data_IF_654488848598
#
_entry.id   IF_654488848598
#
_cell.length_a   1.000
_cell.length_b   1.000
_cell.length_c   1.000
_cell.angle_alpha   90.00
_cell.angle_beta   90.00
_cell.angle_gamma   90.00
#
_symmetry.space_group_name_H-M   'P 1'
#
loop_
_entity.id
_entity.type
_entity.pdbx_description
1 polymer ?
#
# COMPACT_ATOMS: atom_id res chain seq x y z
N UNK A 1 -12.28 16.72 -10.93
CA UNK A 1 -11.87 15.67 -10.21
C UNK A 1 -12.95 15.27 -8.84
N UNK A 2 -13.02 15.88 -8.11
CA UNK A 2 -14.15 15.58 -6.92
C UNK A 2 -15.35 15.17 -7.58
N UNK A 3 -16.21 16.12 -8.52
CA UNK A 3 -17.03 15.75 -9.05
C UNK A 3 -17.42 13.97 -9.01
N UNK A 4 -16.15 13.85 -9.85
CA UNK A 4 -16.23 12.54 -10.54
C UNK A 4 -16.39 11.43 -9.56
N UNK A 5 -15.46 11.40 -8.11
CA UNK A 5 -15.08 10.85 -7.79
C UNK A 5 -16.81 10.57 -6.62
N UNK A 6 -17.29 11.69 -6.58
CA UNK A 6 -18.62 11.74 -5.78
C UNK A 6 -19.76 10.72 -6.59
N UNK A 7 -19.77 11.03 -7.90
CA UNK A 7 -21.00 10.58 -9.00
C UNK A 7 -20.43 8.57 -9.08
N UNK A 8 -19.14 8.55 -9.07
CA UNK A 8 -18.49 7.15 -9.13
C UNK A 8 -18.93 6.33 -8.12
N UNK A 9 -18.53 7.15 -6.87
CA UNK A 9 -18.56 6.48 -5.33
C UNK A 9 -20.36 6.19 -5.26
N UNK A 10 -21.39 7.41 -5.98
CA UNK A 10 -22.94 7.04 -5.98
C UNK A 10 -23.27 6.18 -6.75
N UNK A 11 -23.05 5.96 -8.26
CA UNK A 11 -23.44 5.41 -9.09
C UNK A 11 -22.85 4.38 -9.69
N UNK A 12 -21.34 4.08 -8.96
CA UNK A 12 -20.95 2.95 -9.83
C UNK A 12 -19.82 2.60 -11.25
N UNK A 13 -18.70 2.41 -11.06
CA UNK A 13 -18.12 2.53 -12.06
C UNK A 13 -18.07 1.12 -12.40
N UNK A 14 -17.40 0.89 -13.97
CA UNK A 14 -17.08 -0.75 -14.64
C UNK A 14 -15.61 -1.12 -14.91
N UNK A 15 -15.61 -2.35 -13.88
CA UNK A 15 -13.99 -2.54 -13.97
C UNK A 15 -13.88 -3.86 -15.03
N UNK A 16 -12.89 -4.06 -15.58
CA UNK A 16 -12.51 -4.66 -16.66
C UNK A 16 -11.32 -5.70 -16.24
N UNK A 17 -11.32 -7.04 -15.88
CA UNK A 17 -10.39 -7.74 -15.35
C UNK A 17 -9.43 -8.06 -16.44
N UNK A 18 -9.56 -8.09 -17.40
CA UNK A 18 -8.63 -8.58 -18.19
C UNK A 18 -7.65 -7.12 -19.01
N UNK A 19 -8.72 -5.98 -19.14
CA UNK A 19 -7.96 -4.88 -19.00
C UNK A 19 -6.65 -4.50 -17.92
N UNK A 20 -7.37 -4.91 -16.74
CA UNK A 20 -6.44 -4.44 -15.23
C UNK A 20 -5.27 -5.11 -15.74
N UNK A 21 -5.07 -6.61 -15.78
CA UNK A 21 -4.13 -7.27 -15.67
C UNK A 21 -3.22 -6.57 -17.43
N UNK A 22 -4.01 -6.34 -18.24
CA UNK A 22 -2.88 -5.82 -19.32
C UNK A 22 -2.41 -4.64 -19.03
N UNK A 23 -3.24 -3.77 -18.37
CA UNK A 23 -2.33 -2.33 -17.96
C UNK A 23 -1.37 -2.17 -16.95
N UNK A 24 -2.00 -3.43 -15.88
CA UNK A 24 -0.80 -3.10 -14.72
C UNK A 24 0.08 -4.12 -14.87
N UNK A 25 0.07 -5.37 -15.87
CA UNK A 25 1.78 -5.39 -16.31
C UNK A 25 2.47 -5.18 -17.58
N UNK A 26 1.51 -3.86 -18.20
CA UNK A 26 2.56 -3.23 -19.39
C UNK A 26 3.25 -2.41 -18.63
N UNK A 27 2.59 -1.73 -17.62
CA UNK A 27 3.02 -0.42 -16.53
C UNK A 27 4.50 -1.09 -15.67
N UNK A 28 3.93 -2.55 -15.28
CA UNK A 28 5.27 -3.29 -14.45
C UNK A 28 6.26 -3.18 -15.00
N UNK A 29 6.42 -3.55 -16.28
CA UNK A 29 7.41 -3.89 -17.66
C UNK A 29 8.33 -2.82 -17.66
N UNK A 30 7.44 -1.44 -17.07
CA UNK A 30 8.63 -0.53 -17.56
C UNK A 30 8.78 0.68 -16.40
N UNK A 31 8.06 0.08 -15.60
CA UNK A 31 8.59 0.66 -13.98
C UNK A 31 9.64 -0.80 -13.30
N UNK A 32 9.69 -1.84 -13.95
CA UNK A 32 10.02 -3.14 -13.08
C UNK A 32 11.75 -2.93 -12.58
N UNK A 33 12.49 -2.55 -13.52
CA UNK A 33 13.92 -2.41 -12.72
C UNK A 33 14.22 -0.99 -11.50
N UNK A 34 13.34 0.27 -11.58
CA UNK A 34 13.72 1.45 -10.83
C UNK A 34 12.73 1.03 -9.59
N UNK A 35 11.38 0.57 -9.84
CA UNK A 35 10.80 0.05 -9.02
C UNK A 35 10.86 -1.24 -7.86
N UNK A 36 12.43 -2.42 -8.64
CA UNK A 36 12.77 -3.42 -8.11
C UNK A 36 13.87 -2.83 -7.16
N UNK A 37 14.65 -1.67 -7.56
CA UNK A 37 15.78 -1.26 -7.13
C UNK A 37 15.04 -0.24 -5.66
N UNK A 38 14.06 0.60 -6.19
CA UNK A 38 13.35 1.54 -5.20
C UNK A 38 13.18 0.40 -3.95
N UNK A 39 12.70 -1.15 -4.30
CA UNK A 39 11.86 -1.82 -3.10
C UNK A 39 13.19 -2.32 -2.60
N UNK A 40 14.23 -2.67 -2.85
CA UNK A 40 15.40 -3.27 -2.60
C UNK A 40 16.08 -2.15 -0.57
N UNK A 41 16.14 -0.87 -1.93
CA UNK A 41 16.44 0.51 -0.71
C UNK A 41 15.31 0.45 0.23
N UNK A 42 13.80 0.56 0.03
CA UNK A 42 12.73 0.55 1.54
C UNK A 42 13.16 -0.64 2.08
N UNK A 43 12.80 -1.96 1.73
CA UNK A 43 13.59 -3.33 2.46
C UNK A 43 14.66 -2.59 3.48
N UNK A 44 15.69 -2.24 2.74
CA UNK A 44 16.67 -2.26 3.93
C UNK A 44 16.43 -1.14 4.83
N UNK A 45 16.30 0.04 4.47
CA UNK A 45 15.46 0.80 5.43
C UNK A 45 14.64 0.44 6.56
N UNK A 46 13.42 -0.15 6.35
CA UNK A 46 12.45 -1.02 6.95
C UNK A 46 13.23 -2.13 8.33
N UNK A 47 14.65 -2.88 7.36
CA UNK A 47 15.14 -4.23 8.56
C UNK A 47 15.92 -3.18 9.04
N UNK A 48 16.80 -2.15 9.15
CA UNK A 48 17.60 -1.03 9.91
C UNK A 48 16.59 -0.58 10.72
N UNK A 49 15.52 -0.26 10.65
CA UNK A 49 14.45 0.66 11.64
C UNK A 49 13.59 -0.47 12.18
N UNK A 50 13.83 -1.60 11.79
CA UNK A 50 13.06 -2.58 13.04
C UNK A 50 14.39 -3.09 13.55
N UNK A 51 15.16 -3.36 13.42
CA UNK A 51 16.01 -3.31 14.32
C UNK A 51 16.98 -2.57 15.20
N UNK A 52 16.98 -1.73 14.97
CA UNK A 52 16.77 -0.06 16.12
C UNK A 52 15.72 -0.09 17.22
N UNK A 53 14.37 -0.93 16.66
CA UNK A 53 13.31 -0.13 17.35
C UNK A 53 13.14 -1.57 18.28
N UNK A 54 13.81 -2.97 18.08
CA UNK A 54 14.23 -4.03 18.88
C UNK A 54 14.84 -4.31 19.69
N UNK A 55 15.78 -3.19 19.23
CA UNK A 55 17.19 -3.25 19.85
C UNK A 55 17.05 -2.32 20.88
N UNK A 56 16.38 -1.20 20.68
CA UNK A 56 15.67 -0.11 22.07
C UNK A 56 14.97 -0.83 22.90
N UNK A 57 13.94 -1.70 22.55
CA UNK A 57 13.08 -2.56 23.46
C UNK A 57 13.37 -3.33 24.11
N UNK A 58 14.40 -4.21 23.49
CA UNK A 58 15.13 -5.54 24.17
C UNK A 58 16.29 -5.93 24.35
N UNK A 59 17.27 -4.35 23.67
CA UNK A 59 18.38 -4.50 24.25
C UNK A 59 19.30 -5.31 22.66
N UNK A 60 20.01 -4.47 21.78
CA UNK A 60 21.33 -4.69 21.34
C UNK A 60 21.56 -6.73 21.65
N UNK A 61 22.05 -6.67 22.93
CA UNK A 61 22.96 -7.76 23.03
C UNK A 61 22.00 -8.57 23.06
N UNK A 62 20.19 -9.29 23.27
CA UNK A 62 19.34 -9.46 23.39
C UNK A 62 18.64 -9.93 21.99
N UNK A 63 19.26 -9.44 20.85
CA UNK A 63 18.29 -9.68 19.46
C UNK A 63 17.92 -10.95 19.36
N UNK A 64 19.14 -11.63 19.41
CA UNK A 64 18.97 -12.88 18.79
C UNK A 64 17.86 -14.28 19.63
N UNK A 65 18.15 -13.66 21.14
CA UNK A 65 17.54 -14.74 22.22
C UNK A 65 15.79 -14.00 21.87
N UNK A 66 15.63 -12.80 21.77
CA UNK A 66 14.61 -12.42 21.59
C UNK A 66 13.35 -12.81 19.97
N UNK A 67 14.45 -13.20 19.24
CA UNK A 67 14.05 -13.59 17.72
C UNK A 67 13.54 -14.74 18.12
N UNK A 68 14.25 -15.90 19.00
CA UNK A 68 13.72 -17.22 19.33
C UNK A 68 12.79 -17.64 20.00
N UNK A 69 12.81 -16.38 20.65
CA UNK A 69 11.42 -16.36 21.63
C UNK A 69 10.26 -15.46 21.20
N UNK A 70 10.38 -15.13 20.17
CA UNK A 70 8.99 -14.25 19.49
C UNK A 70 7.88 -15.51 19.49
N UNK A 71 7.66 -16.51 19.04
CA UNK A 71 6.62 -16.95 19.75
C UNK A 71 5.75 -17.25 20.96
N UNK A 72 6.52 -17.45 21.69
CA UNK A 72 5.88 -17.48 22.88
C UNK A 72 5.48 -15.62 23.63
N UNK A 73 6.51 -14.97 22.95
CA UNK A 73 6.26 -13.55 23.62
C UNK A 73 5.15 -12.93 22.47
N UNK A 74 4.75 -13.62 21.20
CA UNK A 74 3.24 -13.51 20.47
C UNK A 74 2.22 -14.07 21.51
N UNK A 75 1.90 -14.80 22.05
CA UNK A 75 0.89 -14.86 22.86
C UNK A 75 0.86 -14.17 24.24
N UNK A 76 1.36 -13.18 24.59
CA UNK A 76 1.60 -12.53 25.69
C UNK A 76 1.27 -11.33 25.58
N UNK A 77 -0.57 -10.88 26.39
CA UNK A 77 -1.36 -9.69 26.16
C UNK A 77 -0.31 -8.73 26.00
N UNK A 78 0.33 -8.15 26.74
CA UNK A 78 0.88 -6.87 26.45
C UNK A 78 2.11 -6.79 25.38
N UNK A 79 2.84 -7.93 24.41
CA UNK A 79 3.19 -7.68 23.46
C UNK A 79 2.59 -8.12 22.52
N UNK A 80 0.88 -8.55 22.43
CA UNK A 80 0.16 -8.28 21.39
C UNK A 80 -0.30 -6.83 21.25
N UNK A 81 -0.54 -6.05 22.60
CA UNK A 81 -1.29 -4.73 22.98
C UNK A 81 0.25 -4.07 21.99
N UNK A 82 1.11 -4.10 22.24
CA UNK A 82 2.28 -3.05 22.28
C UNK A 82 2.91 -3.18 20.62
N UNK A 83 2.62 -4.42 20.17
CA UNK A 83 3.17 -4.89 18.53
C UNK A 83 1.83 -4.04 17.78
N UNK A 84 0.58 -4.21 18.31
CA UNK A 84 -0.51 -3.38 17.71
C UNK A 84 0.05 -1.73 17.31
N UNK A 85 0.49 -1.41 18.11
CA UNK A 85 0.40 -0.32 18.23
C UNK A 85 1.95 0.56 17.50
N UNK A 86 2.45 -0.29 17.99
CA UNK A 86 3.90 -0.52 16.91
C UNK A 86 3.55 -0.39 15.59
N UNK A 87 2.73 -1.56 15.20
CA UNK A 87 2.51 -1.30 13.85
C UNK A 87 1.36 -0.27 13.33
N UNK A 88 0.84 0.27 13.92
CA UNK A 88 -0.17 1.26 13.63
C UNK A 88 0.80 2.49 13.13
N UNK A 89 2.08 2.79 14.01
CA UNK A 89 2.76 3.80 13.67
C UNK A 89 4.02 3.55 12.33
N UNK A 90 4.51 2.32 12.47
CA UNK A 90 4.95 1.69 11.61
C UNK A 90 4.51 2.06 10.13
N UNK A 91 3.09 1.48 9.63
CA UNK A 91 2.53 1.96 9.20
C UNK A 91 2.39 2.70 8.29
N UNK A 92 2.02 3.94 9.04
CA UNK A 92 1.54 5.33 8.65
C UNK A 92 2.76 6.00 8.34
N UNK A 93 3.89 5.63 8.93
CA UNK A 93 5.09 6.37 8.62
C UNK A 93 5.74 5.96 7.73
N UNK A 94 5.54 4.63 7.06
CA UNK A 94 5.95 3.82 5.35
C UNK A 94 5.30 3.83 4.61
N UNK A 95 4.00 4.55 5.16
CA UNK A 95 2.66 4.93 3.86
C UNK A 95 2.52 5.75 2.62
N UNK A 96 3.74 6.92 2.82
CA UNK A 96 4.38 7.64 1.64
C UNK A 96 5.09 6.55 0.69
N UNK A 97 5.69 5.53 1.34
CA UNK A 97 6.38 5.20 0.09
C UNK A 97 5.40 4.10 -1.02
N UNK A 98 4.41 3.57 -0.41
CA UNK A 98 3.44 3.50 -1.30
C UNK A 98 2.82 3.98 -2.09
N UNK A 99 1.98 5.48 -2.01
CA UNK A 99 2.27 6.39 -2.56
C UNK A 99 3.66 6.54 -4.10
N UNK A 100 4.29 6.59 -3.41
CA UNK A 100 5.87 6.85 -4.59
C UNK A 100 5.88 5.52 -5.25
N UNK A 101 5.36 4.18 -4.55
CA UNK A 101 5.78 3.34 -5.83
C UNK A 101 4.33 3.42 -6.85
N UNK A 102 3.07 3.92 -6.12
CA UNK A 102 2.23 4.20 -7.45
C UNK A 102 1.88 5.00 -8.29
N UNK A 103 2.89 6.23 -7.66
CA UNK A 103 3.02 7.10 -8.62
C UNK A 103 4.12 6.62 -9.65
N UNK A 104 5.43 6.57 -9.34
CA UNK A 104 6.31 5.70 -10.60
C UNK A 104 5.49 5.24 -11.82
N UNK A 105 4.42 4.35 -11.48
CA UNK A 105 3.75 3.47 -12.49
C UNK A 105 2.32 4.89 -13.09
N UNK A 106 2.32 5.97 -12.23
CA UNK A 106 1.22 6.86 -12.83
C UNK A 106 2.76 7.53 -14.41
N UNK A 107 4.10 8.27 -13.48
CA UNK A 107 5.05 8.36 -14.76
C UNK A 107 5.10 8.11 -15.66
N UNK A 108 5.60 6.91 -15.25
CA UNK A 108 5.84 5.80 -16.76
C UNK A 108 4.73 5.73 -17.83
N UNK A 109 3.15 5.95 -17.21
CA UNK A 109 2.15 5.93 -18.40
C UNK A 109 2.10 7.03 -18.90
N UNK A 110 2.57 8.09 -18.49
CA UNK A 110 2.24 9.54 -19.04
C UNK A 110 3.57 9.90 -19.59
N UNK A 111 4.33 8.91 -19.71
CA UNK A 111 5.92 9.31 -20.99
C UNK A 111 7.00 10.42 -20.15
N UNK A 112 6.49 10.71 -19.13
CA UNK A 112 7.40 11.60 -17.80
C UNK A 112 9.11 10.39 -17.78
N UNK A 113 9.60 11.37 -17.67
CA UNK A 113 10.95 10.46 -16.65
C UNK A 113 10.68 10.28 -15.38
N UNK A 114 11.28 9.08 -14.47
CA UNK A 114 10.83 8.59 -12.95
C UNK A 114 12.68 7.67 -12.87
N UNK A 115 12.60 8.48 -11.45
CA UNK A 115 13.79 7.76 -10.82
C UNK A 115 13.25 7.38 -9.09
N UNK A 116 14.63 6.70 -8.72
CA UNK A 116 14.51 6.06 -7.49
C UNK A 116 13.81 7.08 -6.86
N UNK A 117 14.65 8.62 -6.68
CA UNK A 117 14.04 9.41 -5.65
C UNK A 117 12.18 10.34 -5.74
N UNK A 118 11.54 9.93 -6.75
CA UNK A 118 10.07 10.06 -6.79
C UNK A 118 9.48 8.87 -5.58
N UNK A 119 10.03 8.13 -5.25
CA UNK A 119 9.67 7.40 -3.95
C UNK A 119 9.55 7.99 -2.53
N UNK A 120 10.29 8.89 -2.86
CA UNK A 120 10.48 10.35 -1.82
C UNK A 120 9.47 11.17 -1.70
N UNK A 121 8.46 11.57 -2.95
CA UNK A 121 8.20 12.96 -3.57
C UNK A 121 7.20 12.91 -2.03
N UNK A 122 6.20 12.24 -1.47
CA UNK A 122 5.54 12.22 -1.03
C UNK A 122 5.52 12.28 0.66
N UNK A 123 6.86 11.89 0.74
CA UNK A 123 7.75 12.60 2.49
C UNK A 123 7.34 14.29 2.47
N UNK A 124 6.94 15.15 1.50
CA UNK A 124 6.67 16.52 1.62
C UNK A 124 4.98 16.81 2.10
N UNK A 125 5.02 17.89 2.84
CA UNK A 125 3.60 18.85 2.42
C UNK A 125 3.50 18.94 0.85
N UNK A 126 1.69 18.95 0.56
CA UNK A 126 1.01 18.55 1.91
C UNK A 126 0.65 17.22 2.08
N UNK A 127 1.24 16.34 1.17
CA UNK A 127 0.63 15.04 1.48
C UNK A 127 1.24 14.09 2.31
N UNK A 128 2.31 14.15 2.67
CA UNK A 128 2.98 13.63 3.89
C UNK A 128 1.77 13.43 5.25
N UNK A 129 1.57 14.85 5.64
CA UNK A 129 0.38 14.46 7.11
C UNK A 129 -0.73 13.93 6.06
N UNK A 130 -1.06 13.95 5.67
CA UNK A 130 -3.07 13.48 4.58
C UNK A 130 -2.40 12.00 5.03
N UNK A 131 -1.69 11.21 4.18
CA UNK A 131 -1.03 10.08 3.93
C UNK A 131 -1.37 9.35 5.45
N UNK A 132 -0.35 9.85 6.35
CA UNK A 132 0.19 9.70 7.62
C UNK A 132 -1.08 9.64 8.40
N UNK A 133 -2.07 10.05 8.79
CA UNK A 133 -3.28 10.41 9.36
C UNK A 133 -3.96 9.33 8.76
N UNK A 134 -4.39 9.21 7.86
CA UNK A 134 -5.29 7.91 6.82
C UNK A 134 -4.45 6.90 7.40
N UNK A 135 -3.46 6.54 7.24
CA UNK A 135 -2.75 5.35 7.75
C UNK A 135 -2.58 5.32 9.54
N UNK A 136 -2.36 5.81 10.21
CA UNK A 136 -2.84 6.09 11.63
C UNK A 136 -3.92 5.42 12.05
N UNK A 137 -5.13 6.30 11.03
CA UNK A 137 -6.28 5.84 11.30
C UNK A 137 -6.46 4.16 10.78
N UNK A 138 -6.24 3.88 9.78
CA UNK A 138 -6.52 2.40 9.14
C UNK A 138 -5.65 1.64 9.92
N UNK A 139 -4.33 1.60 10.19
CA UNK A 139 -3.56 1.01 11.23
C UNK A 139 -3.80 0.95 12.48
N UNK A 140 -4.46 1.74 13.18
CA UNK A 140 -5.70 1.90 14.39
C UNK A 140 -6.65 1.00 14.43
N UNK A 141 -8.06 1.13 13.83
CA UNK A 141 -9.08 0.29 13.51
C UNK A 141 -8.50 -0.86 13.25
N UNK A 142 -7.34 -1.25 12.27
CA UNK A 142 -6.92 -3.08 12.30
C UNK A 142 -6.42 -3.40 13.11
N UNK A 143 -5.33 -2.54 14.19
CA UNK A 143 -4.95 -3.28 15.15
C UNK A 143 -5.72 -3.46 16.12
N UNK A 144 -6.92 -2.13 16.52
CA UNK A 144 -7.84 -2.81 17.28
C UNK A 144 -8.53 -4.16 17.22
N UNK A 145 -9.08 -4.20 15.97
CA UNK A 145 -9.50 -5.51 15.68
C UNK A 145 -8.88 -6.67 15.38
N UNK A 146 -7.47 -6.83 14.77
CA UNK A 146 -6.60 -8.06 15.55
C UNK A 146 -6.23 -8.10 16.73
N UNK A 147 -5.83 -7.04 17.54
CA UNK A 147 -5.64 -7.08 19.15
C UNK A 147 -6.57 -7.91 19.89
N UNK A 148 -7.77 -7.74 19.56
CA UNK A 148 -9.19 -8.35 20.07
C UNK A 148 -9.15 -9.67 19.86
N UNK A 149 -9.33 -9.58 18.30
CA UNK A 149 -9.34 -11.54 18.30
C UNK A 149 -8.73 -12.47 18.76
N UNK A 150 -6.88 -11.80 18.64
CA UNK A 150 -6.15 -12.59 18.92
C UNK A 150 -6.06 -13.04 20.91
N UNK A 151 -6.83 -11.68 21.73
CA UNK A 151 -6.95 -12.15 22.73
C UNK A 151 -8.15 -12.78 23.17
N UNK A 152 -9.10 -12.73 22.46
CA UNK A 152 -10.27 -14.11 22.50
C UNK A 152 -9.65 -15.46 21.33
N UNK A 153 -8.29 -15.82 21.39
CA UNK A 153 -7.93 -17.43 20.59
C UNK A 153 -8.46 -17.25 18.94
N UNK A 154 -8.77 -16.06 18.48
CA UNK A 154 -9.63 -15.79 17.38
C UNK A 154 -8.28 -15.66 15.91
N UNK A 155 -6.84 -16.03 16.26
CA UNK A 155 -5.63 -15.61 16.04
C UNK A 155 -6.17 -15.64 14.25
N UNK A 156 -6.29 -16.87 13.67
CA UNK A 156 -6.56 -16.98 12.25
C UNK A 156 -7.16 -16.61 11.73
N UNK A 157 -8.44 -16.07 11.99
CA UNK A 157 -9.13 -14.54 11.42
C UNK A 157 -8.11 -13.47 11.27
N UNK A 158 -7.56 -12.93 11.83
CA UNK A 158 -6.71 -12.13 11.56
C UNK A 158 -6.17 -11.51 10.19
N UNK A 159 -5.83 -12.40 9.49
CA UNK A 159 -5.30 -12.22 7.93
C UNK A 159 -6.38 -12.07 7.46
N UNK A 160 -7.88 -12.63 7.48
CA UNK A 160 -9.11 -12.24 6.98
C UNK A 160 -8.68 -10.76 7.14
N UNK A 161 -9.27 -10.73 8.19
CA UNK A 161 -9.67 -8.98 8.64
C UNK A 161 -9.03 -8.27 8.19
N UNK A 162 -6.95 -8.18 7.98
CA UNK A 162 -6.29 -7.45 7.48
C UNK A 162 -6.37 -7.48 5.92
N UNK A 163 -7.01 -7.97 5.32
CA UNK A 163 -7.13 -8.39 3.85
C UNK A 163 -8.82 -7.36 3.73
N UNK A 164 -9.37 -7.66 4.48
CA UNK A 164 -10.70 -7.01 4.23
C UNK A 164 -10.70 -5.35 4.79
N UNK A 165 -9.66 -4.84 5.14
CA UNK A 165 -9.17 -3.53 5.63
C UNK A 165 -7.99 -3.28 4.29
N UNK A 166 -7.42 -3.64 3.75
CA UNK A 166 -6.54 -3.61 3.13
C UNK A 166 -7.38 -3.29 1.40
N UNK A 167 -8.42 -3.96 1.38
CA UNK A 167 -9.25 -4.00 0.31
C UNK A 167 -9.74 -3.14 0.11
N UNK A 168 -10.98 -2.43 1.07
CA UNK A 168 -11.56 -1.39 1.81
C UNK A 168 -10.86 0.00 1.47
N UNK A 169 -9.75 0.28 1.72
CA UNK A 169 -8.60 1.45 1.86
C UNK A 169 -8.00 1.63 0.42
N UNK A 170 -8.01 0.40 0.08
CA UNK A 170 -7.25 0.50 -1.60
C UNK A 170 -7.25 1.96 -2.28
N UNK A 171 -8.16 2.86 -2.46
CA UNK A 171 -8.33 3.73 -2.97
C UNK A 171 -7.81 5.19 -2.60
N UNK A 172 -7.27 5.01 -1.05
CA UNK A 172 -7.54 6.55 -0.32
C UNK A 172 -5.96 6.63 -0.39
N UNK A 173 -4.92 6.49 -1.05
CA UNK A 173 -3.64 6.58 -1.09
C UNK A 173 -3.85 7.54 -2.80
N UNK A 174 -4.40 7.04 -3.51
CA UNK A 174 -4.55 7.77 -4.94
C UNK A 174 -5.53 8.51 -4.67
N UNK A 175 -6.27 8.67 -3.73
CA UNK A 175 -7.68 9.67 -3.62
C UNK A 175 -6.84 10.68 -3.10
N UNK A 176 -5.87 10.73 -2.28
CA UNK A 176 -5.08 11.90 -1.39
C UNK A 176 -4.28 12.45 -2.69
N UNK A 177 -3.56 11.67 -3.24
CA UNK A 177 -2.58 12.25 -4.57
C UNK A 177 -2.75 12.88 -5.49
N UNK A 178 -3.88 12.23 -6.47
CA UNK A 178 -4.68 12.40 -7.05
C UNK A 178 -5.99 12.84 -7.58
N UNK A 179 -6.70 12.67 -6.63
CA UNK A 179 -8.12 13.35 -6.20
C UNK A 179 -7.80 14.09 -5.51
N UNK A 180 -6.59 14.74 -4.52
CA UNK A 180 -6.29 15.69 -3.91
C UNK A 180 -7.94 15.78 -2.57
N UNK A 181 -8.36 15.01 -2.39
CA UNK A 181 -9.05 14.53 -0.79
C UNK A 181 -8.54 14.99 0.21
N UNK A 182 -8.58 15.49 1.42
CA UNK A 182 -8.42 14.55 2.87
C UNK A 182 -8.06 13.61 3.21
N UNK A 183 -7.49 13.42 4.38
CA UNK A 183 -7.56 11.71 4.84
C UNK A 183 -9.01 11.64 5.22
N UNK A 184 -9.71 12.07 6.10
CA UNK A 184 -11.64 11.51 6.40
C UNK A 184 -12.14 11.44 5.00
N UNK A 185 -11.94 12.46 4.40
CA UNK A 185 -12.75 11.96 2.77
C UNK A 185 -12.28 10.65 1.88
N UNK A 186 -11.14 10.85 1.69
CA UNK A 186 -10.19 9.29 0.84
C UNK A 186 -10.91 8.63 1.64
N UNK A 187 -10.57 8.05 2.65
CA UNK A 187 -11.07 6.88 3.55
C UNK A 187 -12.22 6.45 3.21
N UNK A 188 -13.35 7.58 3.89
CA UNK A 188 -14.79 7.38 3.70
C UNK A 188 -15.21 7.07 1.37
N UNK A 189 -14.85 7.54 0.71
CA UNK A 189 -14.71 7.41 -0.36
C UNK A 189 -14.09 6.20 -1.22
N UNK A 190 -13.01 5.98 -0.02
CA UNK A 190 -12.24 4.83 -0.63
C UNK A 190 -13.10 3.59 -0.17
N UNK A 191 -14.17 3.58 1.33
CA UNK A 191 -14.73 2.35 1.04
C UNK A 191 -16.01 2.05 0.51
N UNK A 192 -16.33 3.57 0.06
CA UNK A 192 -17.59 2.87 -0.81
C UNK A 192 -17.55 2.98 -2.50
N UNK A 193 -16.07 3.12 -2.62
CA UNK A 193 -15.76 2.39 -4.33
C UNK A 193 -15.59 1.22 -4.30
N UNK A 194 -14.51 0.69 -3.03
CA UNK A 194 -14.25 -0.27 -2.59
C UNK A 194 -15.85 -1.50 -3.13
N UNK A 195 -16.72 -1.13 -1.97
CA UNK A 195 -18.05 -1.33 -1.97
C UNK A 195 -18.82 -1.65 -3.30
N UNK A 196 -18.44 -1.37 -4.29
CA UNK A 196 -19.28 -0.90 -5.51
C UNK A 196 -18.65 -2.20 -6.33
N UNK A 197 -17.16 -2.77 -6.20
CA UNK A 197 -16.64 -3.79 -7.12
C UNK A 197 -15.96 -4.65 -6.48
N UNK A 198 -16.53 -4.97 -5.16
CA UNK A 198 -15.24 -6.08 -4.58
C UNK A 198 -14.71 -7.38 -4.61
N UNK A 199 -15.64 -7.84 -5.96
CA UNK A 199 -14.86 -9.39 -5.85
C UNK A 199 -14.34 -8.69 -7.67
N UNK A 200 -14.33 -8.07 -7.82
CA UNK A 200 -13.29 -7.78 -8.94
C UNK A 200 -12.24 -7.20 -8.79
N UNK A 201 -12.15 -6.12 -7.53
CA UNK A 201 -11.13 -6.05 -7.05
C UNK A 201 -10.21 -6.90 -5.86
N UNK A 202 -11.14 -7.79 -5.27
CA UNK A 202 -10.30 -8.70 -4.72
C UNK A 202 -9.58 -9.90 -5.78
N UNK A 203 -10.15 -10.15 -6.73
CA UNK A 203 -9.99 -10.88 -7.80
C UNK A 203 -8.35 -10.28 -8.56
N UNK A 204 -8.49 -9.39 -9.13
CA UNK A 204 -7.39 -8.48 -9.47
C UNK A 204 -6.65 -8.81 -8.57
N UNK A 205 -6.41 -8.20 -6.89
CA UNK A 205 -5.41 -7.83 -6.10
C UNK A 205 -4.25 -9.63 -5.97
N UNK A 206 -5.66 -10.57 -5.94
CA UNK A 206 -5.09 -11.94 -5.93
C UNK A 206 -4.31 -12.32 -7.25
N UNK A 207 -4.62 -11.83 -8.12
CA UNK A 207 -3.69 -11.95 -9.58
C UNK A 207 -2.51 -11.78 -9.66
N UNK A 208 -2.58 -10.38 -8.58
CA UNK A 208 -1.42 -9.47 -8.69
C UNK A 208 -0.27 -10.28 -7.09
N UNK A 209 -0.92 -10.61 -6.57
CA UNK A 209 -0.15 -11.63 -5.89
C UNK A 209 0.45 -12.81 -5.98
N UNK A 210 -0.55 -13.22 -7.07
CA UNK A 210 0.39 -14.66 -7.82
C UNK A 210 1.04 -14.00 -8.59
N UNK A 211 1.27 -12.68 -9.35
CA UNK A 211 2.19 -12.72 -9.98
C UNK A 211 3.62 -11.75 -9.19
N UNK A 212 3.08 -11.78 -8.33
CA UNK A 212 4.86 -11.24 -7.18
C UNK A 212 5.35 -12.21 -6.51
N UNK A 213 4.62 -12.99 -6.47
CA UNK A 213 5.32 -14.94 -5.99
C UNK A 213 5.70 -15.56 -6.89
N UNK A 214 5.45 -15.26 -8.78
CA UNK A 214 6.09 -15.78 -9.32
C UNK A 214 7.86 -15.58 -8.95
N UNK A 215 8.17 -14.26 -8.73
CA UNK A 215 9.93 -14.36 -8.18
C UNK A 215 10.38 -14.66 -7.28
N UNK A 216 9.51 -15.88 -7.10
CA UNK A 216 10.63 -16.80 -5.67
C UNK A 216 11.23 -17.64 -6.85
N UNK A 217 10.32 -17.75 -7.93
CA UNK A 217 11.78 -19.04 -8.54
C UNK A 217 12.59 -18.39 -9.27
N UNK A 218 12.69 -17.10 -9.06
CA UNK A 218 14.23 -16.09 -9.57
C UNK A 218 15.03 -16.05 -8.80
N UNK A 219 15.48 -17.43 -8.16
CA UNK A 219 16.78 -17.39 -7.05
C UNK A 219 16.41 -16.25 -5.65
N UNK A 220 14.49 -16.38 -5.27
CA UNK A 220 14.16 -16.15 -4.10
C UNK A 220 14.40 -14.00 -3.76
N UNK A 221 15.51 -13.49 -4.70
CA UNK A 221 15.97 -12.56 -4.39
C UNK A 221 15.00 -11.79 -5.67
N UNK A 222 14.18 -12.37 -6.55
CA UNK A 222 13.28 -12.09 -7.51
C UNK A 222 11.87 -11.46 -7.08
N UNK A 223 11.42 -11.83 -5.72
CA UNK A 223 10.48 -11.73 -5.33
C UNK A 223 10.31 -9.94 -5.04
N UNK A 224 11.64 -9.19 -4.44
CA UNK A 224 11.68 -7.99 -4.83
C UNK A 224 11.44 -7.30 -6.01
N UNK A 225 12.02 -7.91 -6.97
CA UNK A 225 11.68 -6.80 -8.18
C UNK A 225 10.17 -7.17 -8.53
N UNK A 226 9.40 -8.25 -8.42
CA UNK A 226 8.32 -8.11 -8.34
C UNK A 226 6.91 -8.27 -7.59
N UNK A 227 7.17 -8.08 -6.28
CA UNK A 227 6.39 -6.65 -5.73
C UNK A 227 5.84 -5.61 -5.99
N UNK A 228 6.63 -4.58 -7.07
CA UNK A 228 6.09 -3.62 -7.34
C UNK A 228 4.85 -4.03 -8.55
N UNK A 229 4.69 -5.15 -8.90
CA UNK A 229 3.73 -5.64 -9.46
C UNK A 229 2.44 -4.98 -8.58
N UNK A 230 2.38 -5.26 -7.20
CA UNK A 230 1.21 -5.13 -6.78
C UNK A 230 0.88 -3.18 -6.56
N UNK A 231 1.82 -2.65 -6.61
CA UNK A 231 1.50 -0.91 -6.88
C UNK A 231 1.05 -1.07 -7.97
N UNK A 232 1.82 -1.78 -9.45
CA UNK A 232 1.14 -1.56 -10.78
C UNK A 232 -0.27 -1.69 -10.95
N UNK A 233 -0.78 -3.26 -10.57
CA UNK A 233 -2.08 -3.25 -10.55
C UNK A 233 -3.29 -2.39 -9.33
N UNK A 234 -2.31 -1.53 -8.40
CA UNK A 234 -3.05 -0.61 -7.65
C UNK A 234 -3.41 0.63 -8.86
N UNK A 235 -2.60 0.82 -8.75
CA UNK A 235 -2.41 1.90 -9.96
C UNK A 235 -3.25 1.65 -11.56
N UNK A 236 -3.63 0.59 -11.80
CA UNK A 236 -4.64 0.23 -12.88
C UNK A 236 -5.66 -0.03 -12.36
N UNK A 237 -6.32 -0.25 -11.10
CA UNK A 237 -7.64 -0.43 -10.43
C UNK A 237 -8.14 1.32 -10.26
N UNK A 238 -7.20 2.25 -10.03
CA UNK A 238 -7.54 3.40 -9.78
C UNK A 238 -7.63 4.28 -11.42
N UNK A 239 -6.87 4.15 -12.04
CA UNK A 239 -6.89 4.55 -13.23
C UNK A 239 -8.07 3.74 -13.83
N UNK A 240 -8.96 2.71 -14.06
CA UNK A 240 -10.16 2.55 -14.50
C UNK A 240 -10.95 2.75 -13.51
N UNK A 241 -11.29 2.97 -12.48
CA UNK A 241 -12.01 3.12 -11.88
C UNK A 241 -12.90 4.56 -11.38
N UNK A 242 -11.58 5.88 -11.39
CA UNK A 242 -12.12 7.24 -11.50
C UNK A 242 -11.02 7.77 -12.98
N UNK A 243 -9.66 7.47 -13.18
CA UNK A 243 -9.44 7.97 -13.96
C UNK A 243 -8.57 9.09 -13.36
N UNK A 244 -7.71 10.05 -14.46
CA UNK A 244 -7.08 10.90 -13.49
C UNK A 244 -7.82 12.44 -15.24
N UNK A 245 -6.98 13.20 -14.09
CA UNK A 245 -7.53 14.68 -15.09
C UNK A 245 -6.83 14.98 -16.13
N UNK A 246 -7.70 14.90 -17.38
CA UNK A 246 -7.10 15.32 -18.37
C UNK A 246 -5.96 16.92 -18.44
N UNK A 247 -4.86 17.06 -18.32
CA UNK A 247 -3.84 17.74 -18.00
C UNK A 247 -4.14 18.06 -19.33
N UNK A 248 -4.66 19.66 -19.21
CA UNK A 248 -4.59 20.27 -20.85
C UNK A 248 -3.00 20.34 -21.53
N UNK A 249 -3.31 20.25 -23.03
CA UNK A 249 -1.90 20.01 -23.63
C UNK A 249 -1.44 21.04 -22.91
N UNK A 250 -0.26 21.41 -21.95
CA UNK A 250 0.75 22.11 -22.51
C UNK A 250 0.85 23.11 -23.56
N UNK A 251 0.60 24.13 -23.69
CA UNK A 251 0.69 24.91 -24.90
C UNK A 251 2.39 24.97 -25.28
N UNK A 252 2.48 24.51 -26.56
CA UNK A 252 3.73 24.56 -26.84
C UNK A 252 3.71 26.04 -27.20
N UNK A 253 4.26 27.00 -26.20
CA UNK A 253 4.76 28.48 -27.08
C UNK A 253 6.37 28.26 -27.80
N UNK A 254 5.36 28.50 -29.26
CA UNK A 254 6.57 29.00 -30.43
C UNK A 254 7.73 29.51 -30.28
#
# INVERSE_FOLDING_TARGET
>A
MKNTIDQKAREGYALELGKLIDDSFATFKKTFLVSGLGMLIVSAIMVLFYIGLMGSFFGFSNLSKTVLSIETLAKEPNFIIGSGIVSMFVSALFAPFTAGFIHLNHLAQTQKSFSIDNLFDFYKEPYYKQIFLSYLIIGGITALFTTMLSLFGYEKINTFVQIIFSLATIFTIPLIIYGKLDYTEALSKSVQLYAKQPLIILVAMLIAVIGMLLGIFILCIGIIFTVPYLYAMHYALYAQAIGFEKTAPENQEL
#
